data_IF_866279009251
#
_entry.id   IF_866279009251
#
_cell.length_a   1.000
_cell.length_b   1.000
_cell.length_c   1.000
_cell.angle_alpha   90.00
_cell.angle_beta   90.00
_cell.angle_gamma   90.00
#
_symmetry.space_group_name_H-M   'P 1'
#
loop_
_entity.id
_entity.type
_entity.pdbx_description
1 polymer ?
#
# COMPACT_ATOMS: atom_id res chain seq x y z
N UNK A 1 -23.13 20.34 -61.60
CA UNK A 1 -24.59 20.98 -61.67
C UNK A 1 -25.07 20.01 -60.97
N UNK A 2 -25.90 20.92 -60.18
CA UNK A 2 -26.88 20.74 -58.72
C UNK A 2 -28.16 19.29 -59.29
N UNK A 3 -28.63 18.92 -58.10
CA UNK A 3 -29.91 18.34 -58.41
C UNK A 3 -30.70 17.12 -58.72
N UNK A 4 -31.30 16.67 -58.09
CA UNK A 4 -32.21 16.36 -57.08
C UNK A 4 -32.93 15.16 -57.19
N UNK A 5 -33.32 14.13 -56.06
CA UNK A 5 -35.10 13.75 -55.50
C UNK A 5 -35.23 12.98 -56.69
N UNK A 6 -35.88 11.59 -55.87
CA UNK A 6 -37.92 10.88 -55.31
C UNK A 6 -37.31 10.04 -55.46
N UNK A 7 -37.41 9.34 -54.07
CA UNK A 7 -37.82 8.22 -52.84
C UNK A 7 -38.83 7.46 -53.99
N UNK A 8 -39.31 6.16 -52.91
CA UNK A 8 -40.20 5.22 -52.80
C UNK A 8 -40.55 4.09 -53.58
N UNK A 9 -40.60 2.94 -53.41
CA UNK A 9 -41.84 2.18 -52.82
C UNK A 9 -41.10 0.40 -52.51
N UNK A 10 -42.16 0.49 -51.85
CA UNK A 10 -41.67 -1.01 -50.70
C UNK A 10 -42.01 -2.82 -51.84
N UNK A 11 -41.89 -3.73 -51.62
CA UNK A 11 -42.24 -4.68 -52.06
C UNK A 11 -41.73 -5.91 -50.97
N UNK A 12 -43.20 -6.62 -50.40
CA UNK A 12 -42.75 -7.61 -49.37
C UNK A 12 -42.41 -9.05 -49.86
N UNK A 13 -41.81 -9.68 -48.80
CA UNK A 13 -41.22 -10.65 -48.21
C UNK A 13 -41.43 -12.21 -49.29
N UNK A 14 -40.33 -12.81 -49.89
CA UNK A 14 -41.01 -14.31 -50.11
C UNK A 14 -39.58 -15.35 -49.45
N UNK A 15 -40.44 -16.28 -49.21
CA UNK A 15 -39.58 -17.23 -48.28
C UNK A 15 -38.76 -18.13 -48.80
N UNK A 16 -38.06 -18.09 -48.23
CA UNK A 16 -37.49 -19.65 -48.58
C UNK A 16 -36.72 -20.54 -46.94
N UNK A 17 -37.13 -21.61 -47.34
CA UNK A 17 -36.87 -22.62 -46.24
C UNK A 17 -35.40 -22.83 -46.05
N UNK A 18 -34.71 -22.75 -45.15
CA UNK A 18 -33.63 -23.00 -44.40
C UNK A 18 -33.79 -23.48 -43.32
N UNK A 19 -32.97 -24.87 -43.32
CA UNK A 19 -33.50 -25.48 -42.18
C UNK A 19 -31.45 -25.36 -41.26
N UNK A 20 -31.85 -24.51 -40.11
CA UNK A 20 -30.56 -24.63 -39.40
C UNK A 20 -30.82 -25.22 -38.22
N UNK A 21 -29.80 -26.43 -37.93
CA UNK A 21 -30.00 -27.38 -36.61
C UNK A 21 -29.25 -25.90 -35.44
N UNK A 22 -30.13 -25.81 -34.39
CA UNK A 22 -29.51 -25.57 -33.75
C UNK A 22 -29.04 -26.28 -32.57
N UNK A 23 -27.41 -26.48 -32.82
CA UNK A 23 -27.23 -26.80 -31.72
C UNK A 23 -26.84 -26.41 -30.43
N UNK A 24 -27.92 -25.91 -29.28
CA UNK A 24 -27.47 -25.76 -27.90
C UNK A 24 -26.17 -26.36 -27.18
N UNK A 25 -24.85 -25.69 -27.72
CA UNK A 25 -23.92 -26.13 -26.62
C UNK A 25 -24.36 -25.14 -25.66
N UNK A 26 -24.85 -25.89 -24.41
CA UNK A 26 -24.45 -25.01 -23.08
C UNK A 26 -22.92 -25.20 -23.00
N UNK A 27 -22.35 -24.13 -23.13
CA UNK A 27 -21.08 -23.70 -22.23
C UNK A 27 -21.37 -23.64 -20.69
N UNK A 28 -21.20 -24.53 -20.11
CA UNK A 28 -21.34 -24.13 -18.41
C UNK A 28 -19.87 -23.80 -18.32
N UNK A 29 -19.77 -22.53 -18.41
CA UNK A 29 -18.57 -21.90 -17.87
C UNK A 29 -18.54 -22.76 -16.14
N UNK A 30 -17.56 -23.22 -16.43
CA UNK A 30 -16.93 -23.85 -14.65
C UNK A 30 -16.05 -22.24 -14.19
N UNK A 31 -16.85 -22.01 -13.84
CA UNK A 31 -16.04 -20.62 -12.98
C UNK A 31 -15.19 -21.46 -11.51
N UNK A 32 -13.89 -22.21 -12.30
CA UNK A 32 -12.94 -22.28 -10.77
C UNK A 32 -13.33 -21.28 -10.32
N UNK A 33 -13.87 -21.18 -9.31
CA UNK A 33 -13.50 -20.18 -7.85
C UNK A 33 -12.26 -21.14 -7.71
N UNK A 34 -11.14 -20.51 -7.65
CA UNK A 34 -10.23 -21.01 -7.15
C UNK A 34 -10.35 -20.29 -5.68
N UNK A 35 -10.18 -21.50 -4.74
CA UNK A 35 -10.24 -21.06 -3.21
C UNK A 35 -9.55 -20.24 -2.92
N UNK A 36 -9.78 -19.02 -1.88
CA UNK A 36 -8.72 -18.48 -1.48
C UNK A 36 -7.77 -19.35 -0.56
N UNK A 37 -6.27 -19.35 -1.44
CA UNK A 37 -5.60 -19.86 0.25
C UNK A 37 -5.88 -19.46 1.22
N UNK A 38 -6.01 -20.80 2.35
CA UNK A 38 -6.19 -20.36 3.62
C UNK A 38 -4.93 -18.45 3.92
N UNK A 39 -5.02 -17.80 4.55
CA UNK A 39 -4.44 -16.87 4.97
C UNK A 39 -3.37 -17.25 6.11
N UNK A 40 -2.21 -17.47 5.75
CA UNK A 40 -1.10 -18.19 5.82
C UNK A 40 -0.52 -16.49 7.22
N UNK A 41 -1.75 -17.20 8.53
CA UNK A 41 -1.27 -15.67 9.47
C UNK A 41 0.08 -15.48 9.86
N UNK A 42 0.97 -16.99 9.72
CA UNK A 42 2.26 -16.53 9.79
C UNK A 42 3.12 -15.56 9.41
N UNK A 43 2.83 -15.47 7.62
CA UNK A 43 2.92 -14.77 7.11
C UNK A 43 2.80 -13.01 7.53
N UNK A 44 2.03 -13.07 7.97
CA UNK A 44 1.18 -11.70 8.05
C UNK A 44 1.48 -11.24 9.66
N UNK A 45 2.30 -11.64 10.39
CA UNK A 45 2.55 -11.23 11.45
C UNK A 45 4.42 -11.14 11.40
N UNK A 46 4.95 -11.34 10.30
CA UNK A 46 6.54 -11.08 10.08
C UNK A 46 6.57 -9.04 11.32
N UNK A 47 7.47 -8.87 12.13
CA UNK A 47 7.89 -7.51 12.69
C UNK A 47 7.97 -6.71 11.55
N UNK A 48 7.75 -5.66 11.60
CA UNK A 48 7.37 -4.64 10.54
C UNK A 48 8.53 -3.51 10.66
N UNK A 49 9.43 -3.07 9.80
CA UNK A 49 10.26 -2.48 10.50
C UNK A 49 10.38 -0.83 10.30
N UNK A 50 11.31 -0.21 11.41
CA UNK A 50 11.09 0.98 12.50
C UNK A 50 12.13 1.75 11.93
N UNK A 51 11.68 3.06 11.74
CA UNK A 51 12.85 4.47 11.50
C UNK A 51 12.42 5.24 12.40
N UNK A 52 13.44 5.99 12.59
CA UNK A 52 14.12 7.13 13.04
C UNK A 52 13.71 8.28 12.28
N UNK A 53 12.70 9.06 12.24
CA UNK A 53 12.85 10.22 11.51
C UNK A 53 13.23 11.61 12.18
N UNK A 54 14.73 12.10 12.02
CA UNK A 54 15.34 13.08 12.79
C UNK A 54 14.64 14.56 12.29
N UNK A 55 14.68 15.57 13.03
CA UNK A 55 13.75 17.23 12.66
C UNK A 55 15.30 17.78 12.32
N UNK A 56 14.78 18.65 11.26
CA UNK A 56 15.93 19.50 10.28
C UNK A 56 15.24 20.50 10.20
N UNK A 57 16.08 21.77 10.61
CA UNK A 57 15.50 23.07 10.56
C UNK A 57 15.04 23.78 9.73
N UNK A 58 15.94 23.59 8.47
CA UNK A 58 16.30 23.52 6.61
C UNK A 58 15.58 22.85 6.01
N UNK A 59 15.21 23.12 4.79
CA UNK A 59 14.29 22.39 4.30
C UNK A 59 15.20 21.99 2.83
N UNK A 60 15.18 20.16 2.79
CA UNK A 60 16.30 20.02 1.53
C UNK A 60 15.43 20.59 0.21
N UNK A 61 16.04 20.95 -0.66
CA UNK A 61 16.22 21.38 -2.05
C UNK A 61 15.31 20.12 -3.11
N UNK A 62 14.13 19.85 -3.09
CA UNK A 62 13.42 19.10 -3.95
C UNK A 62 13.52 18.71 -5.40
N UNK A 63 14.79 18.86 -5.70
CA UNK A 63 15.21 18.63 -6.89
C UNK A 63 15.72 17.18 -7.72
N UNK A 64 15.45 16.17 -6.61
CA UNK A 64 15.52 14.57 -7.43
C UNK A 64 17.37 14.55 -6.43
N UNK A 65 18.06 15.30 -5.55
CA UNK A 65 19.25 15.05 -5.39
C UNK A 65 19.76 14.27 -4.14
N UNK A 66 19.66 13.38 -4.27
CA UNK A 66 19.81 12.28 -2.52
C UNK A 66 21.28 12.58 -1.83
N UNK A 67 21.48 13.55 -2.74
CA UNK A 67 23.25 13.86 -2.18
C UNK A 67 23.88 15.11 -1.48
N UNK A 68 22.66 15.69 -1.30
CA UNK A 68 22.76 16.74 -0.33
C UNK A 68 23.37 16.99 1.23
N UNK A 69 24.17 17.41 1.24
CA UNK A 69 24.48 17.53 2.83
C UNK A 69 23.61 17.07 3.79
N UNK A 70 22.30 17.99 4.04
CA UNK A 70 20.90 17.74 4.77
C UNK A 70 20.84 16.07 4.90
N UNK A 71 20.95 15.46 4.00
CA UNK A 71 20.27 14.02 3.82
C UNK A 71 21.02 13.35 4.14
N UNK A 72 22.53 13.48 4.76
CA UNK A 72 23.61 12.56 5.40
C UNK A 72 23.29 12.74 6.91
N UNK A 73 22.30 13.82 7.53
CA UNK A 73 21.39 13.71 8.94
C UNK A 73 20.21 12.65 8.19
N UNK A 74 20.07 11.38 7.88
CA UNK A 74 19.18 10.55 7.98
C UNK A 74 19.71 9.39 7.78
N UNK A 75 19.72 8.95 8.13
CA UNK A 75 20.50 7.02 8.21
C UNK A 75 19.07 6.71 7.13
N UNK A 76 19.82 5.59 5.98
CA UNK A 76 19.10 4.50 5.27
C UNK A 76 18.66 3.96 5.85
N UNK A 77 17.50 3.50 5.25
CA UNK A 77 16.55 2.13 5.62
C UNK A 77 17.37 1.01 4.71
N UNK A 78 17.11 0.04 5.41
CA UNK A 78 17.33 -1.26 4.67
C UNK A 78 16.97 -0.97 3.28
N UNK A 79 17.69 -2.21 2.42
CA UNK A 79 17.19 -2.30 1.05
C UNK A 79 15.65 -2.81 1.35
N UNK A 80 15.03 -2.94 0.07
CA UNK A 80 13.58 -3.21 -0.49
C UNK A 80 13.31 -4.74 -0.38
N UNK A 81 12.37 -5.84 0.32
CA UNK A 81 12.47 -7.32 -0.18
C UNK A 81 11.31 -7.22 -0.83
N UNK A 82 11.27 -8.31 -1.37
CA UNK A 82 9.80 -8.80 -1.77
C UNK A 82 8.56 -8.69 -1.04
N UNK A 83 7.29 -8.04 -1.37
CA UNK A 83 6.09 -7.92 -0.54
C UNK A 83 5.58 -8.82 0.09
N UNK A 84 5.80 -10.46 -0.52
CA UNK A 84 5.43 -11.67 0.41
C UNK A 84 6.61 -12.13 1.22
N UNK A 85 7.93 -11.17 1.51
CA UNK A 85 8.78 -11.32 2.55
C UNK A 85 10.06 -12.53 2.26
N UNK A 86 10.53 -12.92 3.10
CA UNK A 86 11.88 -14.10 2.59
C UNK A 86 11.42 -15.35 2.42
N UNK A 87 10.40 -15.43 1.76
CA UNK A 87 10.27 -17.13 1.18
C UNK A 87 10.42 -16.46 -0.18
N UNK A 88 10.55 -15.46 -0.93
CA UNK A 88 10.84 -15.16 -2.40
C UNK A 88 12.24 -14.54 -2.43
N UNK A 89 12.72 -14.36 -3.91
CA UNK A 89 13.82 -14.16 -3.85
C UNK A 89 13.99 -12.69 -3.86
N UNK A 90 15.45 -11.88 -3.45
CA UNK A 90 15.54 -10.36 -2.95
C UNK A 90 15.12 -9.91 -4.30
N UNK A 91 14.82 -8.69 -4.43
CA UNK A 91 14.97 -7.67 -5.66
C UNK A 91 16.38 -7.43 -6.21
N UNK A 92 16.17 -8.25 -7.71
CA UNK A 92 17.46 -7.51 -7.97
C UNK A 92 18.28 -6.18 -7.82
N UNK A 93 17.17 -4.96 -8.11
CA UNK A 93 18.02 -4.04 -8.10
C UNK A 93 17.16 -3.29 -6.51
N UNK A 94 18.59 -2.85 -6.17
CA UNK A 94 18.51 -2.03 -4.46
C UNK A 94 17.14 -1.06 -5.09
N UNK A 95 16.60 -0.75 -3.75
CA UNK A 95 15.85 0.64 -3.59
C UNK A 95 15.74 0.75 -1.77
N UNK A 96 16.13 1.51 -1.45
CA UNK A 96 16.43 2.46 0.20
C UNK A 96 15.66 4.02 -0.23
N UNK A 97 15.41 4.04 1.38
CA UNK A 97 14.95 5.54 1.45
C UNK A 97 15.77 6.17 2.95
N UNK A 98 15.60 7.59 2.60
CA UNK A 98 15.99 8.73 3.78
C UNK A 98 14.37 9.31 3.97
N UNK A 99 14.19 9.54 5.24
CA UNK A 99 13.33 10.51 5.71
C UNK A 99 14.06 11.28 6.70
N UNK A 100 13.09 12.69 6.77
CA UNK A 100 13.36 13.84 7.38
C UNK A 100 11.89 14.57 8.06
N UNK A 101 11.89 15.34 9.08
CA UNK A 101 10.93 16.18 9.24
C UNK A 101 10.51 17.40 9.45
N UNK A 102 10.21 18.57 9.51
CA UNK A 102 9.81 19.54 10.14
C UNK A 102 8.59 20.13 10.33
N UNK A 103 8.39 21.48 11.28
CA UNK A 103 7.25 21.95 11.74
C UNK A 103 5.75 21.69 9.89
N UNK A 104 6.52 21.43 8.86
CA UNK A 104 5.47 22.02 7.88
C UNK A 104 5.65 20.61 6.75
N UNK A 105 6.42 19.42 6.96
CA UNK A 105 6.60 18.89 5.67
C UNK A 105 7.37 17.76 6.51
N UNK A 106 6.92 16.39 5.83
CA UNK A 106 7.73 15.14 5.90
C UNK A 106 8.69 15.24 4.67
N UNK A 107 9.72 15.04 4.59
CA UNK A 107 10.75 14.88 3.88
C UNK A 107 11.07 13.40 3.35
N UNK A 108 11.41 12.72 1.76
CA UNK A 108 11.47 12.00 1.61
C UNK A 108 12.50 11.67 0.64
N UNK A 109 13.04 11.20 0.81
CA UNK A 109 14.53 10.97 -0.51
C UNK A 109 14.15 9.10 -0.73
N UNK A 110 14.29 8.95 -1.83
CA UNK A 110 14.51 7.47 -2.28
C UNK A 110 15.78 7.02 -3.54
N UNK A 111 16.47 6.23 -2.79
CA UNK A 111 17.18 5.72 -4.63
C UNK A 111 16.67 4.25 -4.80
N UNK A 112 16.60 4.34 -5.84
CA UNK A 112 16.45 3.81 -6.77
C UNK A 112 17.33 2.63 -7.98
N UNK A 113 18.02 1.26 -7.83
CA UNK A 113 19.11 1.37 -8.89
C UNK A 113 18.01 0.38 -10.32
N UNK A 114 18.62 1.19 -11.42
CA UNK A 114 17.57 0.34 -12.25
C UNK A 114 18.03 0.77 -13.26
N UNK A 115 19.48 -0.51 -14.39
CA UNK A 115 20.03 -0.51 -15.21
C UNK A 115 18.84 0.28 -16.70
N UNK A 116 17.73 0.35 -17.06
CA UNK A 116 16.36 0.61 -17.72
C UNK A 116 15.29 1.16 -17.40
N UNK A 117 15.82 2.72 -16.82
CA UNK A 117 15.10 3.86 -16.46
C UNK A 117 13.58 3.38 -17.58
N UNK A 118 12.93 3.56 -17.16
CA UNK A 118 11.59 3.10 -18.25
C UNK A 118 10.34 3.73 -17.41
N UNK A 119 9.55 5.01 -18.14
CA UNK A 119 8.35 5.52 -17.61
C UNK A 119 7.43 6.20 -19.14
N UNK A 120 6.21 5.88 -18.87
CA UNK A 120 5.68 6.99 -20.31
C UNK A 120 4.88 7.65 -19.96
N UNK A 121 4.25 7.79 -19.04
CA UNK A 121 2.74 8.43 -18.51
C UNK A 121 3.22 9.16 -17.94
N UNK A 122 2.77 10.64 -18.60
CA UNK A 122 3.16 11.79 -18.24
C UNK A 122 1.94 12.97 -17.58
N UNK A 123 1.15 12.47 -17.45
CA UNK A 123 -0.43 13.11 -17.13
C UNK A 123 -0.78 13.08 -15.51
N UNK A 124 -0.82 13.80 -15.03
CA UNK A 124 -0.81 13.87 -13.55
C UNK A 124 -2.30 13.12 -13.29
N UNK A 125 -2.76 12.20 -12.43
CA UNK A 125 -3.82 11.06 -12.04
C UNK A 125 -3.50 10.20 -12.92
N UNK A 126 -2.60 9.64 -14.25
CA UNK A 126 -2.88 8.64 -14.67
C UNK A 126 -2.43 7.48 -13.85
N UNK A 127 -3.21 6.24 -13.71
CA UNK A 127 -2.74 5.19 -13.11
C UNK A 127 -1.52 4.54 -13.24
N UNK A 128 -0.37 5.21 -12.77
CA UNK A 128 0.62 5.38 -12.84
C UNK A 128 1.70 3.77 -12.55
N UNK A 129 1.04 3.11 -11.56
CA UNK A 129 1.78 1.27 -11.71
C UNK A 129 2.24 0.64 -13.37
N UNK A 130 1.04 1.30 -13.79
CA UNK A 130 1.61 0.57 -15.26
C UNK A 130 3.08 0.85 -15.63
N UNK A 131 3.50 2.09 -15.16
CA UNK A 131 5.36 2.16 -15.34
C UNK A 131 5.83 1.64 -14.20
N UNK A 132 7.13 1.58 -14.24
CA UNK A 132 8.18 1.60 -13.28
C UNK A 132 7.86 3.07 -12.05
N UNK A 133 7.61 2.45 -10.96
CA UNK A 133 7.54 3.52 -10.13
C UNK A 133 7.62 3.45 -8.39
N UNK A 134 7.48 4.42 -7.64
CA UNK A 134 8.18 4.79 -6.45
C UNK A 134 7.07 5.21 -5.19
N UNK A 135 6.11 4.23 -4.67
CA UNK A 135 4.99 5.10 -4.06
C UNK A 135 5.41 4.89 -2.23
N UNK A 136 4.41 6.07 -2.05
CA UNK A 136 5.07 6.31 -0.43
C UNK A 136 3.09 5.95 0.49
N UNK A 137 3.10 4.96 1.17
CA UNK A 137 1.70 4.80 1.93
C UNK A 137 1.74 5.22 3.03
N UNK A 138 1.02 6.49 3.92
CA UNK A 138 0.83 6.96 5.49
C UNK A 138 -0.38 6.74 5.98
N UNK A 139 -0.61 6.15 7.37
CA UNK A 139 -1.27 6.33 8.12
C UNK A 139 -0.96 6.83 9.48
N UNK A 140 -1.12 8.07 9.43
CA UNK A 140 -0.75 9.04 10.60
C UNK A 140 -1.37 8.52 11.93
N UNK A 141 -2.01 8.14 11.90
CA UNK A 141 -2.85 7.82 13.60
C UNK A 141 -3.08 6.38 14.22
N UNK A 142 -2.32 5.17 12.94
CA UNK A 142 -2.28 3.95 13.22
C UNK A 142 -3.75 3.54 13.44
N UNK A 143 -4.52 3.67 13.01
CA UNK A 143 -6.07 3.33 13.29
C UNK A 143 -6.52 2.29 12.26
N UNK A 144 -5.80 2.39 11.01
CA UNK A 144 -5.77 1.63 9.86
C UNK A 144 -7.01 2.42 8.82
N UNK A 145 -7.43 3.48 9.08
CA UNK A 145 -8.35 4.41 8.43
C UNK A 145 -7.95 5.79 7.72
N UNK A 146 -8.14 6.46 7.00
CA UNK A 146 -7.93 8.03 6.48
C UNK A 146 -6.44 8.19 6.38
N UNK A 147 -6.03 6.68 5.70
CA UNK A 147 -5.09 6.55 4.96
C UNK A 147 -4.74 7.05 3.55
N UNK A 148 -2.75 7.38 2.98
CA UNK A 148 -2.80 8.23 1.97
C UNK A 148 -1.74 7.87 0.96
N UNK A 149 -1.37 7.65 -0.72
CA UNK A 149 -0.87 7.02 -1.38
C UNK A 149 -0.30 8.17 -2.11
N UNK A 150 0.69 8.13 -2.10
CA UNK A 150 1.53 8.96 -3.47
C UNK A 150 2.63 8.10 -4.12
N UNK A 151 2.32 8.21 -5.23
CA UNK A 151 3.10 7.40 -6.19
C UNK A 151 4.28 8.46 -7.19
N UNK A 152 5.33 8.28 -8.08
CA UNK A 152 5.89 8.62 -8.75
C UNK A 152 6.66 7.86 -9.67
N UNK A 153 6.47 7.86 -10.77
CA UNK A 153 7.37 7.33 -11.61
C UNK A 153 8.42 8.15 -12.63
N UNK A 154 9.19 7.83 -13.03
CA UNK A 154 10.85 8.39 -13.31
C UNK A 154 10.58 9.83 -14.22
N UNK A 155 9.27 10.25 -14.74
CA UNK A 155 9.33 11.55 -15.68
C UNK A 155 8.55 12.60 -14.06
N UNK A 156 8.41 12.12 -13.07
CA UNK A 156 8.23 12.91 -11.83
C UNK A 156 6.47 13.10 -11.75
N UNK A 157 5.74 11.85 -12.61
CA UNK A 157 4.37 12.16 -12.11
C UNK A 157 3.85 11.48 -11.51
N UNK A 158 2.63 12.43 -10.89
CA UNK A 158 2.10 12.07 -9.38
C UNK A 158 1.05 11.29 -9.84
N UNK A 159 0.61 10.42 -9.21
CA UNK A 159 -0.72 9.91 -8.23
C UNK A 159 -0.93 10.05 -7.26
N UNK A 160 -1.94 10.64 -6.60
CA UNK A 160 -2.06 10.55 -4.79
C UNK A 160 -3.71 10.16 -5.07
N UNK A 161 -3.96 9.71 -3.85
CA UNK A 161 -5.39 9.22 -3.24
C UNK A 161 -4.85 9.04 -1.75
N UNK A 162 -6.94 8.96 -1.43
CA UNK A 162 -6.99 8.68 -0.05
C UNK A 162 -7.80 7.91 -0.46
N UNK A 163 -7.82 7.18 1.09
CA UNK A 163 -8.35 6.13 1.81
C UNK A 163 -9.36 6.30 3.13
N UNK A 164 -10.40 5.98 3.09
CA UNK A 164 -11.47 5.94 4.17
C UNK A 164 -11.25 5.02 4.95
N UNK A 165 -10.77 3.67 4.23
CA UNK A 165 -10.57 2.43 5.18
C UNK A 165 -9.75 1.38 4.11
N UNK A 166 -9.48 0.25 4.02
CA UNK A 166 -8.91 -0.83 3.29
C UNK A 166 -10.22 -1.29 2.51
N UNK A 167 -9.34 -1.54 1.18
CA UNK A 167 -10.15 -2.24 0.62
C UNK A 167 -10.87 -3.60 0.72
N UNK A 168 -10.74 -4.53 1.20
CA UNK A 168 -10.61 -5.67 1.93
C UNK A 168 -12.00 -5.39 2.73
N UNK A 169 -12.36 -3.86 3.13
CA UNK A 169 -13.12 -3.71 4.18
C UNK A 169 -14.07 -2.76 3.46
N UNK A 170 -14.67 -2.95 1.92
CA UNK A 170 -15.42 -1.98 0.96
C UNK A 170 -15.12 -0.63 1.18
N UNK A 171 -13.43 -0.05 1.79
CA UNK A 171 -12.79 0.97 0.97
C UNK A 171 -12.84 1.29 -0.33
N UNK A 172 -13.19 2.15 -0.73
CA UNK A 172 -13.07 2.81 -2.03
C UNK A 172 -11.69 4.35 -2.40
N UNK A 173 -11.11 4.53 -3.19
CA UNK A 173 -10.09 5.48 -3.13
C UNK A 173 -11.07 6.42 -3.89
N UNK A 174 -10.24 7.63 -3.17
CA UNK A 174 -11.14 9.00 -3.51
C UNK A 174 -9.69 9.48 -4.77
N UNK A 175 -9.41 9.43 -5.33
CA UNK A 175 -8.70 9.36 -6.34
C UNK A 175 -8.85 11.15 -7.22
N UNK A 176 -9.99 11.90 -6.36
CA UNK A 176 -9.83 12.91 -6.86
C UNK A 176 -8.95 14.09 -6.08
N UNK A 177 -8.87 13.32 -4.55
CA UNK A 177 -8.36 13.78 -3.49
C UNK A 177 -6.53 14.28 -4.00
N UNK A 178 -5.85 15.27 -3.65
CA UNK A 178 -4.58 15.54 -3.81
C UNK A 178 -3.90 15.95 -2.76
N UNK A 179 -2.87 15.81 -2.63
CA UNK A 179 -1.97 16.32 -1.52
C UNK A 179 -1.31 17.85 -1.95
N UNK A 180 -2.36 18.80 -1.64
CA UNK A 180 -2.06 20.23 -2.30
C UNK A 180 -0.60 21.03 -1.67
N UNK A 181 0.32 21.53 -2.51
CA UNK A 181 1.44 21.85 -2.43
C UNK A 181 2.33 20.35 -1.92
N UNK A 182 2.43 19.21 -2.33
CA UNK A 182 3.40 18.64 -2.59
C UNK A 182 4.49 19.31 -3.39
N UNK A 183 5.66 18.78 -3.26
CA UNK A 183 6.85 19.25 -4.12
C UNK A 183 7.59 17.93 -4.00
N UNK A 184 7.95 17.55 -5.13
CA UNK A 184 8.52 16.45 -5.58
C UNK A 184 10.21 16.63 -6.95
N UNK A 185 10.68 15.81 -6.75
CA UNK A 185 11.72 15.87 -7.76
C UNK A 185 11.87 14.64 -7.86
N UNK A 186 12.50 14.45 -9.27
CA UNK A 186 13.28 13.16 -9.64
C UNK A 186 14.38 13.31 -10.57
N UNK A 187 15.67 12.74 -10.42
CA UNK A 187 16.87 12.43 -11.29
C UNK A 187 17.24 11.19 -11.57
N UNK A 188 17.48 10.91 -12.85
CA UNK A 188 17.91 9.89 -13.48
C UNK A 188 19.60 10.26 -13.63
N UNK A 189 19.95 8.74 -13.35
CA UNK A 189 21.38 8.44 -13.33
C UNK A 189 21.60 8.25 -14.54
N UNK A 190 20.85 8.71 -15.50
CA UNK A 190 21.70 7.91 -17.20
C UNK A 190 20.60 8.92 -17.90
N UNK A 191 20.17 8.04 -18.63
CA UNK A 191 18.75 8.75 -20.00
C UNK A 191 17.46 7.76 -20.07
N UNK A 192 16.63 8.37 -19.33
CA UNK A 192 15.58 7.76 -18.93
C UNK A 192 14.73 7.83 -20.92
N UNK A 193 14.01 6.72 -20.98
CA UNK A 193 13.42 5.99 -22.02
C UNK A 193 14.46 5.92 -23.24
N UNK A 194 15.76 5.20 -23.28
CA UNK A 194 16.90 5.12 -23.52
C UNK A 194 17.52 3.74 -24.07
N UNK A 195 17.05 3.00 -24.75
CA UNK A 195 17.18 1.45 -24.36
C UNK A 195 18.73 0.77 -25.45
N UNK A 196 19.55 1.96 -25.48
CA UNK A 196 21.24 2.15 -25.80
C UNK A 196 22.20 2.03 -25.62
N UNK A 197 21.59 2.57 -23.65
CA UNK A 197 22.64 2.58 -22.97
C UNK A 197 22.24 1.77 -21.57
N UNK A 198 22.89 1.62 -20.31
CA UNK A 198 22.61 0.73 -19.25
C UNK A 198 22.82 2.18 -18.04
N UNK A 199 21.72 2.74 -17.40
CA UNK A 199 21.26 3.56 -16.74
C UNK A 199 22.04 2.82 -15.30
N UNK A 200 22.45 3.64 -13.82
CA UNK A 200 22.60 3.20 -12.71
C UNK A 200 21.30 3.30 -12.02
N UNK A 201 20.10 4.25 -12.18
CA UNK A 201 19.33 4.52 -11.71
C UNK A 201 18.61 5.65 -11.76
N UNK A 202 17.22 5.39 -10.81
CA UNK A 202 17.27 7.41 -10.30
C UNK A 202 17.19 7.81 -9.33
N UNK A 203 16.38 8.61 -8.61
CA UNK A 203 16.48 9.44 -7.07
C UNK A 203 15.06 10.18 -7.45
N UNK A 204 14.45 10.08 -5.80
CA UNK A 204 12.89 10.70 -6.16
C UNK A 204 13.47 11.20 -4.36
N UNK A 205 12.87 13.06 -4.75
CA UNK A 205 12.84 13.54 -3.70
C UNK A 205 11.41 14.19 -3.72
N UNK A 206 10.46 13.97 -2.44
CA UNK A 206 9.46 14.92 -2.32
C UNK A 206 9.55 15.32 -0.79
N UNK A 207 8.67 16.51 -0.57
CA UNK A 207 8.16 17.45 0.66
C UNK A 207 6.73 17.36 0.97
N UNK A 208 5.96 16.31 1.64
CA UNK A 208 4.80 16.31 2.10
C UNK A 208 4.20 17.28 2.98
N UNK A 209 3.18 18.05 2.74
CA UNK A 209 3.39 18.92 3.75
C UNK A 209 2.11 18.34 4.98
N UNK A 210 2.65 18.31 6.08
CA UNK A 210 2.31 17.13 6.92
C UNK A 210 0.75 17.55 7.21
N UNK A 211 0.18 19.01 6.88
CA UNK A 211 -1.19 19.24 7.00
C UNK A 211 -2.36 18.83 6.35
N UNK A 212 -2.03 18.15 5.33
CA UNK A 212 -2.52 17.49 4.36
C UNK A 212 -2.33 16.19 4.87
N UNK A 213 -1.95 15.32 5.53
CA UNK A 213 -2.11 14.22 6.59
C UNK A 213 -2.92 13.94 7.86
N UNK A 214 -3.20 15.57 8.73
CA UNK A 214 -4.36 15.45 9.70
C UNK A 214 -5.73 15.77 9.45
N UNK A 215 -6.60 14.53 8.57
CA UNK A 215 -7.71 15.38 8.65
C UNK A 215 -8.45 14.65 9.44
N UNK A 216 -7.98 14.08 10.89
CA UNK A 216 -8.49 13.58 12.27
C UNK A 216 -7.70 13.94 13.13
N UNK A 217 -7.47 14.98 13.67
CA UNK A 217 -7.79 15.73 15.00
C UNK A 217 -6.50 15.54 16.02
N UNK A 218 -5.31 14.95 15.05
CA UNK A 218 -4.17 14.70 15.83
C UNK A 218 -3.30 15.97 15.94
N UNK A 219 -2.35 16.41 16.28
CA UNK A 219 -1.55 17.53 16.52
C UNK A 219 -0.73 17.55 14.96
N UNK A 220 -0.45 18.63 14.31
CA UNK A 220 0.32 18.93 13.68
C UNK A 220 1.08 20.34 13.79
N UNK A 221 2.34 20.46 13.48
CA UNK A 221 3.33 19.09 13.60
C UNK A 221 3.12 17.98 14.41
N UNK A 222 3.82 16.83 14.38
CA UNK A 222 3.89 15.90 15.15
C UNK A 222 4.49 16.33 16.26
N UNK A 223 4.31 15.43 17.73
CA UNK A 223 5.03 15.97 18.79
C UNK A 223 5.73 14.73 18.46
N UNK A 224 7.35 15.37 19.75
CA UNK A 224 8.04 14.39 20.03
C UNK A 224 7.83 13.07 20.67
N UNK A 225 8.58 12.09 19.73
CA UNK A 225 7.53 10.14 19.83
C UNK A 225 6.41 10.00 19.51
N UNK A 226 6.24 10.70 18.55
CA UNK A 226 4.82 10.29 17.67
C UNK A 226 5.60 9.61 16.87
N UNK A 227 4.25 8.18 17.04
CA UNK A 227 4.63 7.57 15.72
C UNK A 227 3.39 7.14 14.77
N UNK A 228 3.97 7.05 13.25
CA UNK A 228 3.07 6.70 12.32
C UNK A 228 3.32 5.72 11.66
N UNK A 229 2.53 5.04 11.21
CA UNK A 229 2.57 3.42 10.26
C UNK A 229 2.56 4.01 8.82
N UNK A 230 4.05 3.60 8.11
CA UNK A 230 4.22 4.07 6.49
C UNK A 230 5.25 3.06 5.79
N UNK A 231 4.91 2.66 5.10
CA UNK A 231 5.52 1.82 4.10
C UNK A 231 6.10 2.74 2.46
N UNK A 232 6.83 1.88 2.11
CA UNK A 232 7.11 2.15 0.59
C UNK A 232 7.17 1.05 -0.09
N UNK A 233 6.53 1.08 -1.58
CA UNK A 233 6.99 0.06 -2.83
C UNK A 233 7.66 0.63 -3.50
N UNK A 234 7.91 -0.42 -4.67
CA UNK A 234 8.59 0.18 -6.37
C UNK A 234 7.47 -0.87 -6.08
N UNK A 235 7.01 -0.73 -7.78
CA UNK A 235 6.59 -1.54 -8.53
C UNK A 235 7.43 -1.39 -9.80
N UNK A 236 8.01 -2.77 -10.01
CA UNK A 236 8.40 -3.31 -11.09
C UNK A 236 8.76 -4.11 -11.70
N UNK A 237 8.00 -3.30 -13.43
CA UNK A 237 8.35 -4.11 -14.74
C UNK A 237 9.44 -5.17 -15.46
N UNK A 238 9.35 -5.64 -15.83
CA UNK A 238 10.35 -6.11 -16.47
C UNK A 238 9.99 -5.57 -18.58
N UNK A 239 11.21 -5.20 -18.63
CA UNK A 239 11.23 -4.98 -19.88
C UNK A 239 11.52 -5.38 -20.85
N UNK A 240 11.35 -5.36 -21.94
CA UNK A 240 12.50 -5.83 -23.09
C UNK A 240 12.78 -4.67 -24.22
N UNK A 241 13.77 -5.07 -25.44
CA UNK A 241 13.57 -4.14 -25.98
C UNK A 241 13.39 -4.34 -27.42
N UNK A 242 11.96 -3.75 -28.16
CA UNK A 242 11.65 -3.94 -29.03
C UNK A 242 11.60 -2.99 -30.06
N UNK A 243 11.97 -2.86 -31.38
CA UNK A 243 12.16 -1.76 -32.21
C UNK A 243 12.78 -0.54 -31.81
N UNK A 244 13.72 -0.80 -30.62
CA UNK A 244 14.43 0.17 -30.17
C UNK A 244 13.80 1.12 -29.40
N UNK A 245 12.91 0.42 -28.57
CA UNK A 245 11.61 0.90 -27.09
C UNK A 245 11.78 0.19 -26.16
N UNK A 246 11.36 0.29 -25.23
CA UNK A 246 11.39 -0.38 -24.18
C UNK A 246 9.91 -1.29 -24.12
N UNK A 247 9.70 -1.92 -24.05
CA UNK A 247 8.01 -2.73 -23.78
C UNK A 247 8.30 -3.76 -22.92
N UNK A 248 6.80 -3.84 -22.15
CA UNK A 248 7.24 -5.16 -20.95
C UNK A 248 7.05 -6.21 -21.68
N UNK A 249 7.95 -7.13 -20.60
CA UNK A 249 7.98 -8.43 -20.98
C UNK A 249 6.09 -9.44 -21.22
N UNK A 250 5.66 -10.20 -22.35
CA UNK A 250 4.96 -10.98 -22.31
C UNK A 250 4.88 -12.41 -21.54
N UNK A 251 3.92 -13.07 -21.37
CA UNK A 251 3.85 -14.39 -21.16
C UNK A 251 3.43 -14.93 -22.11
N UNK A 252 3.34 -16.32 -22.58
CA UNK A 252 2.74 -17.41 -23.94
C UNK A 252 1.61 -16.98 -24.05
N UNK A 253 0.08 -16.38 -23.32
CA UNK A 253 -0.75 -15.77 -23.32
C UNK A 253 -0.70 -14.17 -24.19
N UNK A 254 0.42 -13.54 -24.19
CA UNK A 254 1.01 -12.36 -24.81
C UNK A 254 0.39 -11.25 -23.82
N UNK A 255 -0.40 -11.43 -22.38
CA UNK A 255 -0.14 -10.40 -21.43
C UNK A 255 1.05 -10.39 -20.29
N UNK A 256 1.32 -9.33 -20.45
CA UNK A 256 2.10 -8.66 -19.67
C UNK A 256 2.84 -9.74 -18.36
N UNK A 257 4.05 -10.11 -18.38
CA UNK A 257 4.37 -11.06 -17.14
C UNK A 257 3.48 -9.90 -15.57
N UNK A 258 3.45 -10.43 -14.23
CA UNK A 258 3.27 -9.74 -13.17
C UNK A 258 4.59 -8.85 -12.47
N UNK A 259 3.92 -7.89 -12.42
CA UNK A 259 4.70 -7.08 -11.77
C UNK A 259 5.62 -7.38 -10.58
N UNK A 260 6.54 -6.84 -10.43
CA UNK A 260 7.35 -6.99 -9.02
C UNK A 260 7.06 -6.37 -8.13
N UNK A 261 6.66 -6.10 -6.65
CA UNK A 261 6.24 -5.59 -5.82
C UNK A 261 7.82 -5.32 -4.58
N UNK A 262 8.02 -4.70 -4.74
CA UNK A 262 9.39 -4.66 -3.56
C UNK A 262 9.47 -3.42 -3.04
N UNK A 263 9.09 -3.79 -0.97
CA UNK A 263 8.80 -2.73 -0.36
C UNK A 263 9.48 -2.80 0.68
N UNK A 264 9.80 -1.44 1.68
CA UNK A 264 10.73 -1.46 2.97
C UNK A 264 10.08 -2.52 3.70
N UNK A 265 8.71 -2.85 3.95
CA UNK A 265 8.44 -3.63 5.63
C UNK A 265 7.71 -4.96 4.68
N UNK A 266 7.76 -5.64 4.68
CA UNK A 266 7.15 -6.91 4.21
C UNK A 266 5.56 -7.15 4.80
N UNK A 267 4.96 -7.59 3.39
CA UNK A 267 3.43 -7.26 4.54
C UNK A 267 2.90 -9.10 4.69
N UNK A 268 3.33 -9.91 4.08
CA UNK A 268 3.19 -11.42 3.53
C UNK A 268 2.03 -11.42 2.92
N UNK A 269 1.73 -10.65 1.90
CA UNK A 269 0.66 -10.85 0.57
C UNK A 269 0.67 -9.49 -0.26
N UNK A 270 0.71 -10.18 -1.56
CA UNK A 270 0.90 -8.48 -2.71
C UNK A 270 -0.42 -7.89 -2.40
N UNK A 271 -0.26 -6.87 -1.52
CA UNK A 271 -1.17 -6.07 -1.84
C UNK A 271 -0.53 -5.39 -0.04
N UNK A 272 -0.80 -3.66 -0.86
CA UNK A 272 -0.39 -2.88 -0.15
C UNK A 272 -1.18 -2.32 0.99
N UNK A 273 -2.26 -2.35 0.62
CA UNK A 273 -3.27 -1.68 1.74
C UNK A 273 -3.56 -2.45 2.68
N UNK A 274 -2.54 -2.87 3.58
CA UNK A 274 -2.79 -3.31 4.75
C UNK A 274 -2.08 -2.41 5.70
N UNK A 275 -2.68 -1.64 6.14
CA UNK A 275 -1.67 -0.19 6.89
C UNK A 275 -1.38 -0.93 8.27
N UNK A 276 -2.06 -1.79 8.80
CA UNK A 276 -1.53 -2.55 9.90
C UNK A 276 -0.27 -3.52 10.05
N UNK A 277 0.22 -3.85 8.84
CA UNK A 277 1.84 -4.51 8.46
C UNK A 277 2.55 -3.50 7.72
N UNK A 278 2.49 -2.26 7.79
CA UNK A 278 3.65 -1.21 7.23
C UNK A 278 4.83 -1.20 8.38
N UNK A 279 5.24 -0.58 7.84
CA UNK A 279 6.89 0.31 9.15
C UNK A 279 6.44 0.83 10.06
N UNK A 280 6.96 1.52 11.04
CA UNK A 280 7.19 2.50 11.91
C UNK A 280 7.55 3.51 11.94
N UNK A 281 6.91 4.87 11.26
CA UNK A 281 7.79 6.07 11.39
C UNK A 281 7.88 7.00 13.26
N UNK A 282 9.00 6.63 13.45
CA UNK A 282 8.85 7.64 14.97
C UNK A 282 9.59 9.07 14.55
N UNK A 283 8.69 9.70 15.19
CA UNK A 283 9.10 10.97 14.80
C UNK A 283 10.06 11.82 16.57
N UNK A 284 11.68 12.52 15.70
CA UNK A 284 12.55 12.95 16.95
C UNK A 284 12.96 14.38 16.65
N UNK A 285 13.35 15.13 17.48
CA UNK A 285 13.56 16.65 17.74
C UNK A 285 14.59 16.32 17.53
N UNK A 286 15.54 15.37 17.79
CA UNK A 286 17.24 15.07 18.09
C UNK A 286 17.89 14.69 16.27
N UNK A 287 18.76 15.20 16.41
CA UNK A 287 19.84 15.25 15.13
C UNK A 287 19.79 13.35 15.22
N UNK A 288 19.62 12.85 13.64
CA UNK A 288 20.03 11.38 13.44
C UNK A 288 20.43 10.28 14.00
N UNK A 289 21.82 10.77 14.77
CA UNK A 289 22.70 9.92 14.97
C UNK A 289 22.89 10.00 16.46
N UNK A 290 22.26 10.48 17.51
CA UNK A 290 22.16 9.94 18.76
C UNK A 290 21.58 8.52 18.68
N UNK A 291 21.92 7.54 19.68
CA UNK A 291 21.22 6.51 19.69
C UNK A 291 20.57 6.39 20.46
N UNK A 292 19.40 6.76 19.36
CA UNK A 292 17.80 6.65 20.32
C UNK A 292 17.29 5.20 19.84
N UNK A 293 17.33 4.14 21.40
CA UNK A 293 16.72 3.04 20.52
C UNK A 293 15.15 2.99 20.54
N UNK A 294 14.64 2.82 19.46
CA UNK A 294 13.07 3.05 19.30
C UNK A 294 12.45 1.67 19.93
N UNK A 295 11.95 1.96 20.65
CA UNK A 295 11.23 0.79 21.54
C UNK A 295 9.28 0.96 20.46
N UNK A 296 9.03 -0.02 20.40
CA UNK A 296 7.85 -0.19 19.82
C UNK A 296 6.86 -0.18 20.95
N UNK A 297 5.88 0.97 21.33
CA UNK A 297 5.29 1.15 22.57
C UNK A 297 4.50 -0.61 23.04
N UNK A 298 3.92 -0.45 23.89
CA UNK A 298 3.40 -1.90 24.29
C UNK A 298 2.06 -1.83 23.85
N UNK A 299 1.27 -1.00 23.63
CA UNK A 299 -0.32 -0.66 22.92
C UNK A 299 -0.34 -1.14 22.05
N UNK A 300 1.15 -1.19 21.12
CA UNK A 300 0.96 -2.25 19.83
C UNK A 300 0.79 -3.62 19.62
N UNK A 301 2.08 -4.25 20.69
CA UNK A 301 2.04 -5.37 21.28
C UNK A 301 0.39 -6.00 21.21
N UNK A 302 -0.42 -5.13 22.13
CA UNK A 302 -1.95 -5.55 22.64
C UNK A 302 -2.53 -5.58 21.35
N UNK A 303 -2.40 -4.44 20.57
CA UNK A 303 -3.12 -4.45 19.04
C UNK A 303 -3.18 -5.12 17.88
N UNK A 304 -1.82 -5.68 17.88
CA UNK A 304 -1.01 -6.40 17.37
C UNK A 304 -2.34 -8.06 17.80
N UNK A 305 -2.29 -8.26 18.92
CA UNK A 305 -3.70 -9.51 19.23
C UNK A 305 -4.79 -8.95 18.84
N UNK A 306 -5.67 -7.98 18.84
CA UNK A 306 -6.62 -7.47 18.16
C UNK A 306 -6.37 -8.08 16.63
N UNK A 307 -5.49 -7.88 16.17
CA UNK A 307 -5.23 -8.14 14.80
C UNK A 307 -5.57 -9.40 14.11
N UNK A 308 -5.33 -10.40 15.23
CA UNK A 308 -4.93 -11.53 15.09
C UNK A 308 -6.35 -12.07 15.01
N UNK A 309 -7.46 -11.17 15.91
CA UNK A 309 -8.69 -11.58 16.89
C UNK A 309 -9.42 -11.48 14.72
N UNK A 310 -9.22 -10.23 14.24
CA UNK A 310 -10.05 -9.59 13.30
C UNK A 310 -9.49 -10.55 12.40
N UNK A 311 -8.52 -11.64 11.61
CA UNK A 311 -8.15 -12.12 10.06
C UNK A 311 -9.00 -13.38 10.88
N UNK A 312 -8.89 -13.90 12.32
CA UNK A 312 -9.78 -15.45 12.44
C UNK A 312 -11.15 -15.08 12.10
N UNK A 313 -11.73 -13.98 12.91
CA UNK A 313 -12.98 -13.66 12.42
C UNK A 313 -13.61 -13.24 10.91
N UNK A 314 -12.75 -12.57 10.09
CA UNK A 314 -13.09 -12.45 8.88
C UNK A 314 -12.41 -13.77 7.75
N UNK A 315 -11.92 -14.40 8.57
CA UNK A 315 -11.71 -16.33 7.87
C UNK A 315 -13.31 -16.94 8.53
N UNK A 316 -13.33 -16.74 9.73
CA UNK A 316 -14.57 -17.50 10.08
C UNK A 316 -15.96 -16.89 9.57
N UNK A 317 -16.63 -15.55 9.29
CA UNK A 317 -17.19 -14.32 8.14
C UNK A 317 -17.49 -15.51 6.93
N UNK A 318 -16.11 -15.77 6.03
CA UNK A 318 -15.60 -15.92 4.74
C UNK A 318 -16.73 -17.97 4.64
N UNK A 319 -16.35 -18.55 5.92
CA UNK A 319 -16.84 -20.41 5.66
C UNK A 319 -17.69 -20.16 6.58
N UNK A 320 -18.81 -19.26 7.24
CA UNK A 320 -19.50 -19.44 8.13
C UNK A 320 -21.02 -18.63 7.45
N UNK A 321 -20.98 -17.84 6.89
CA UNK A 321 -21.83 -16.18 6.64
C UNK A 321 -21.87 -15.24 7.65
N UNK A 322 -20.99 -15.73 8.44
CA UNK A 322 -21.85 -14.74 9.92
C UNK A 322 -20.38 -14.63 10.73
N UNK A 323 -20.70 -13.70 11.46
CA UNK A 323 -19.30 -13.66 12.45
C UNK A 323 -19.23 -14.75 13.70
N UNK A 324 -18.16 -15.23 14.26
CA UNK A 324 -18.19 -15.71 15.55
C UNK A 324 -18.32 -15.18 16.79
N UNK A 325 -19.37 -15.82 17.73
CA UNK A 325 -20.00 -14.71 18.66
C UNK A 325 -19.34 -15.39 19.81
N UNK A 326 -17.97 -16.10 20.06
CA UNK A 326 -17.60 -16.81 21.25
C UNK A 326 -15.75 -16.92 20.33
N UNK A 327 -15.10 -16.60 21.54
CA UNK A 327 -13.71 -16.77 21.42
C UNK A 327 -13.32 -17.94 20.89
N UNK A 328 -14.14 -19.23 21.81
CA UNK A 328 -13.90 -20.34 21.71
C UNK A 328 -13.69 -20.82 19.69
N UNK A 329 -14.79 -20.04 19.31
CA UNK A 329 -14.76 -20.44 17.96
C UNK A 329 -13.81 -20.18 16.98
N UNK A 330 -13.04 -18.71 17.44
CA UNK A 330 -11.82 -18.50 16.62
C UNK A 330 -10.88 -19.29 17.09
N UNK A 331 -10.84 -20.52 18.34
CA UNK A 331 -9.55 -21.49 18.51
C UNK A 331 -8.87 -20.59 19.66
N UNK A 332 -9.75 -19.54 20.28
CA UNK A 332 -9.02 -19.24 21.82
C UNK A 332 -9.62 -19.39 22.35
N UNK A 333 -9.44 -20.24 23.19
CA UNK A 333 -9.88 -21.23 24.47
C UNK A 333 -9.45 -20.25 26.10
N UNK A 334 -8.76 -19.44 26.01
CA UNK A 334 -8.36 -18.90 26.80
C UNK A 334 -8.19 -17.36 26.75
N UNK A 335 -9.13 -16.68 27.45
CA UNK A 335 -9.12 -14.98 27.04
C UNK A 335 -8.13 -14.32 28.22
N UNK A 336 -7.55 -15.02 28.70
CA UNK A 336 -6.15 -14.44 28.98
C UNK A 336 -4.48 -14.35 28.40
N UNK A 337 -4.45 -13.48 27.43
CA UNK A 337 -3.12 -13.46 26.84
C UNK A 337 -1.78 -12.70 27.75
N UNK A 338 -0.85 -13.61 27.57
CA UNK A 338 0.23 -12.62 28.13
C UNK A 338 0.82 -11.65 27.09
N UNK A 339 0.91 -10.37 27.33
CA UNK A 339 2.16 -9.29 26.17
C UNK A 339 3.32 -9.29 26.94
N UNK A 340 4.46 -9.82 26.61
CA UNK A 340 5.61 -9.66 28.07
C UNK A 340 5.16 -10.15 29.21
N UNK A 341 5.48 -9.11 30.54
CA UNK A 341 4.94 -9.30 31.90
C UNK A 341 3.81 -9.11 32.34
N UNK A 342 3.08 -8.78 31.26
CA UNK A 342 1.40 -8.53 32.01
C UNK A 342 0.94 -9.14 31.37
N UNK A 343 -0.39 -9.40 32.10
CA UNK A 343 -1.60 -10.02 31.66
C UNK A 343 -2.87 -9.05 30.94
N UNK A 344 -3.35 -9.37 30.07
CA UNK A 344 -4.52 -8.88 29.04
C UNK A 344 -5.40 -9.82 29.02
N UNK A 345 -6.91 -9.07 28.97
CA UNK A 345 -8.13 -10.42 28.96
C UNK A 345 -8.40 -9.78 27.67
N UNK A 346 -8.78 -10.49 26.87
CA UNK A 346 -9.69 -10.41 25.59
C UNK A 346 -10.97 -10.97 25.68
N UNK A 347 -11.84 -9.80 24.98
CA UNK A 347 -13.04 -9.99 24.86
C UNK A 347 -13.43 -9.49 23.47
N UNK A 348 -15.29 -10.18 23.31
CA UNK A 348 -15.37 -10.34 21.83
C UNK A 348 -16.96 -10.18 21.84
N UNK A 349 -17.23 -8.91 21.39
CA UNK A 349 -18.82 -8.88 21.09
C UNK A 349 -19.31 -8.88 19.88
N UNK A 350 -20.42 -9.79 19.15
CA UNK A 350 -20.41 -9.99 17.63
C UNK A 350 -21.65 -10.39 17.83
N UNK A 351 -22.02 -10.09 16.63
CA UNK A 351 -23.44 -10.74 15.93
C UNK A 351 -23.31 -10.87 14.51
N UNK A 352 -25.04 -11.20 14.10
CA UNK A 352 -24.39 -11.92 12.34
C UNK A 352 -23.72 -11.30 11.70
N UNK A 353 -23.28 -9.80 11.54
CA UNK A 353 -22.94 -8.91 10.62
C UNK A 353 -21.87 -7.84 11.50
N UNK A 354 -21.73 -7.54 12.89
CA UNK A 354 -20.86 -6.76 13.12
C UNK A 354 -19.76 -7.68 13.96
N UNK A 355 -18.42 -7.52 14.71
CA UNK A 355 -18.05 -7.65 15.69
C UNK A 355 -17.35 -6.65 16.29
N UNK A 356 -17.23 -6.66 17.48
CA UNK A 356 -15.96 -5.99 18.37
C UNK A 356 -15.45 -6.71 19.24
N UNK A 357 -14.36 -6.71 18.75
CA UNK A 357 -12.91 -7.76 19.78
C UNK A 357 -12.14 -6.66 20.37
N UNK A 358 -11.97 -6.65 21.89
CA UNK A 358 -11.19 -5.94 22.92
C UNK A 358 -10.08 -6.43 23.92
N UNK A 359 -8.92 -5.82 24.06
CA UNK A 359 -8.04 -6.34 24.73
C UNK A 359 -7.42 -4.77 25.84
N UNK A 360 -7.85 -5.71 27.48
CA UNK A 360 -7.32 -4.95 28.49
C UNK A 360 -5.96 -5.23 29.14
N UNK A 361 -5.37 -4.30 30.02
CA UNK A 361 -4.51 -4.98 31.24
C UNK A 361 -5.09 -4.26 32.51
N UNK A 362 -5.51 -5.41 33.03
CA UNK A 362 -6.08 -4.65 34.50
C UNK A 362 -7.65 -3.80 34.04
N UNK A 363 -7.59 -2.46 34.70
CA UNK A 363 -8.24 -1.79 34.56
C UNK A 363 -7.65 -0.19 33.62
N UNK A 364 -6.66 -0.85 33.09
CA UNK A 364 -6.21 0.52 32.22
C UNK A 364 -7.04 0.46 30.90
N UNK A 365 -6.14 1.15 30.17
CA UNK A 365 -7.03 2.05 28.84
C UNK A 365 -7.22 0.51 27.91
N UNK A 366 -8.42 0.56 27.16
CA UNK A 366 -9.05 -0.38 26.64
C UNK A 366 -9.02 -0.37 25.04
N UNK A 367 -8.35 -1.05 24.31
CA UNK A 367 -8.18 -0.89 22.60
C UNK A 367 -9.65 -1.95 22.56
N UNK A 368 -9.62 -1.15 21.07
CA UNK A 368 -10.58 -2.31 20.44
C UNK A 368 -10.44 -2.21 18.94
N UNK A 369 -10.83 -3.52 18.30
CA UNK A 369 -10.98 -3.43 16.44
C UNK A 369 -12.75 -4.07 16.47
N UNK A 370 -12.42 -3.21 15.68
CA UNK A 370 -14.20 -3.70 14.58
C UNK A 370 -14.77 -4.58 13.45
N UNK A 371 -15.44 -4.93 12.68
CA UNK A 371 -15.42 -6.18 11.61
C UNK A 371 -14.84 -5.09 10.30
N UNK A 372 -14.91 -3.43 10.32
CA UNK A 372 -13.97 -2.53 9.85
C UNK A 372 -12.33 -2.52 9.41
N UNK A 373 -12.09 -3.55 11.02
CA UNK A 373 -10.49 -3.20 10.90
C UNK A 373 -10.02 -1.55 11.47
N UNK A 374 -11.32 -1.09 12.25
CA UNK A 374 -10.61 0.45 12.86
C UNK A 374 -10.10 0.14 14.34
N UNK A 375 -8.84 0.70 14.62
CA UNK A 375 -8.17 0.48 16.07
C UNK A 375 -8.56 1.80 16.73
N UNK A 376 -9.37 1.55 17.69
CA UNK A 376 -9.63 2.65 18.59
C UNK A 376 -9.57 2.42 20.25
N UNK A 377 -9.73 3.63 20.87
CA UNK A 377 -9.53 3.41 22.40
C UNK A 377 -10.94 3.22 22.55
N UNK A 378 -11.51 2.26 23.67
CA UNK A 378 -12.80 2.02 23.83
C UNK A 378 -13.35 2.70 25.19
N UNK A 379 -14.13 2.99 25.62
CA UNK A 379 -14.71 2.74 27.02
C UNK A 379 -15.43 1.39 27.05
N UNK A 380 -15.32 1.26 28.78
CA UNK A 380 -16.21 0.04 29.18
C UNK A 380 -17.81 0.00 28.83
#
# INVERSE_FOLDING_TARGET
>A
MNHFHKNFNYVRFTKIKGIYLFSYFLLRQVLVCAQPSPLNMESLFTPPQQYITPFTSEAPKIDGNVNEEIWQSAAWTNYFMDIEGTTHAKPTWNTRVKMLWNDTCLFVAAELQEPHVWATLKKHDAIIYHDNDFEIFIDPDNDTHHYYEIEVNAYNTIFDLFMTKPYRNNGRALISWQVARLRSGVQVQGTLNNPNDTDKGWTVEMAIPLRMLAINSKPIPPAEGTTWRINFSRVQWDVAIQQGKYVKKTGANGKPLPEHNWVWSPQGLINMHYPERWGYLYFTRKAALQDSAFSLPYAEKQKQQLWRLYYRQKEYFQKHGQYAKDLTDLGVNNNQVKIENQVNQLKLEANTHQFMAFIQEADKIIYCINQDGLIQTCKN
#
